data_IF_699965440784
#
_entry.id   IF_699965440784
#
_cell.length_a   1.000
_cell.length_b   1.000
_cell.length_c   1.000
_cell.angle_alpha   90.00
_cell.angle_beta   90.00
_cell.angle_gamma   90.00
#
_symmetry.space_group_name_H-M   'P 1'
#
loop_
_entity.id
_entity.type
_entity.pdbx_description
1 polymer ?
#
# COMPACT_ATOMS: atom_id res chain seq x y z
N UNK A 1 -34.55 -60.81 -63.80
CA UNK A 1 -34.74 -61.50 -62.83
C UNK A 1 -33.90 -61.39 -61.70
N UNK A 2 -33.77 -60.40 -60.66
CA UNK A 2 -33.36 -61.45 -59.08
C UNK A 2 -32.13 -61.95 -58.99
N UNK A 3 -31.61 -61.42 -58.33
CA UNK A 3 -31.16 -61.53 -56.51
C UNK A 3 -29.68 -60.64 -56.14
N UNK A 4 -29.71 -59.86 -55.41
CA UNK A 4 -28.57 -59.67 -54.89
C UNK A 4 -28.19 -60.89 -53.73
N UNK A 5 -26.58 -61.14 -53.89
CA UNK A 5 -25.72 -61.27 -52.51
C UNK A 5 -24.88 -60.92 -52.55
N UNK A 6 -24.72 -60.59 -50.95
CA UNK A 6 -23.54 -59.49 -50.42
C UNK A 6 -22.25 -60.49 -49.88
N UNK A 7 -21.30 -59.94 -49.87
CA UNK A 7 -20.44 -59.91 -48.84
C UNK A 7 -19.08 -60.79 -49.31
N UNK A 8 -17.24 -60.23 -49.31
CA UNK A 8 -16.73 -60.96 -48.31
C UNK A 8 -15.64 -59.70 -48.82
N UNK A 9 -14.81 -59.56 -47.63
CA UNK A 9 -13.78 -58.99 -47.42
C UNK A 9 -12.46 -59.05 -48.01
N UNK A 10 -11.40 -57.89 -49.12
CA UNK A 10 -10.32 -58.51 -48.72
C UNK A 10 -9.91 -57.03 -48.59
N UNK A 11 -8.48 -56.66 -47.55
CA UNK A 11 -7.50 -56.21 -47.91
C UNK A 11 -7.49 -54.53 -48.55
N UNK A 12 -7.50 -53.39 -47.86
CA UNK A 12 -6.32 -51.97 -48.49
C UNK A 12 -5.80 -51.60 -47.34
N UNK A 13 -4.13 -51.77 -47.58
CA UNK A 13 -2.96 -51.56 -46.73
C UNK A 13 -3.16 -50.18 -47.19
N UNK A 14 -3.59 -49.06 -45.96
CA UNK A 14 -2.98 -47.54 -45.40
C UNK A 14 -2.09 -47.21 -44.74
N UNK A 15 -0.97 -47.09 -45.38
CA UNK A 15 0.16 -46.58 -44.76
C UNK A 15 -0.27 -45.37 -44.03
N UNK A 16 0.04 -45.24 -42.84
CA UNK A 16 -0.66 -44.03 -41.73
C UNK A 16 0.90 -43.17 -41.47
N UNK A 17 1.07 -41.77 -42.26
CA UNK A 17 1.59 -40.95 -42.25
C UNK A 17 1.87 -40.28 -40.06
N UNK A 18 2.35 -41.04 -39.96
CA UNK A 18 2.81 -40.48 -38.37
C UNK A 18 2.92 -38.50 -38.31
N UNK A 19 2.14 -38.07 -38.20
CA UNK A 19 2.37 -36.57 -37.63
C UNK A 19 3.15 -36.81 -36.31
N UNK A 20 4.49 -36.31 -36.34
CA UNK A 20 4.80 -36.05 -34.78
C UNK A 20 4.33 -34.71 -34.72
N UNK A 21 3.44 -34.49 -33.78
CA UNK A 21 2.91 -33.47 -32.92
C UNK A 21 3.92 -32.81 -31.93
N UNK A 22 4.13 -31.79 -32.24
CA UNK A 22 5.06 -31.13 -31.04
C UNK A 22 4.46 -30.85 -30.03
N UNK A 23 5.39 -31.78 -28.92
CA UNK A 23 4.25 -31.26 -27.90
C UNK A 23 4.82 -29.94 -27.27
N UNK A 24 3.25 -29.05 -27.78
CA UNK A 24 3.01 -27.46 -27.43
C UNK A 24 3.96 -27.08 -26.26
N UNK A 25 4.77 -26.22 -25.95
CA UNK A 25 5.27 -26.15 -24.51
C UNK A 25 3.64 -25.04 -24.08
N UNK A 26 3.97 -25.74 -22.72
CA UNK A 26 3.06 -25.80 -21.68
C UNK A 26 3.74 -24.65 -20.88
N UNK A 27 3.04 -23.15 -21.39
CA UNK A 27 3.64 -22.11 -20.77
C UNK A 27 3.37 -22.48 -18.93
N UNK A 28 4.17 -22.10 -18.38
CA UNK A 28 4.44 -22.45 -16.74
C UNK A 28 3.78 -21.45 -16.55
N UNK A 29 2.82 -21.86 -15.57
CA UNK A 29 1.31 -21.24 -15.09
C UNK A 29 2.15 -20.22 -14.26
N UNK A 30 2.27 -18.92 -14.60
CA UNK A 30 3.03 -17.89 -14.13
C UNK A 30 2.49 -17.89 -12.45
N UNK A 31 3.18 -17.72 -11.74
CA UNK A 31 2.98 -17.59 -10.03
C UNK A 31 2.65 -16.03 -9.93
N UNK A 32 0.93 -16.41 -9.71
CA UNK A 32 -0.40 -15.46 -9.57
C UNK A 32 0.47 -14.39 -8.21
N UNK A 33 1.45 -13.53 -8.54
CA UNK A 33 1.81 -12.53 -7.56
C UNK A 33 0.03 -12.18 -7.63
N UNK A 34 0.14 -12.43 -6.17
CA UNK A 34 -1.65 -11.90 -5.29
C UNK A 34 -1.71 -10.05 -5.20
N UNK A 35 -0.85 -9.80 -5.10
CA UNK A 35 -0.54 -8.26 -5.59
C UNK A 35 -0.22 -7.41 -6.47
N UNK A 36 -1.38 -6.86 -7.48
CA UNK A 36 -0.75 -6.04 -8.57
C UNK A 36 -0.55 -5.11 -7.51
N UNK A 37 1.09 -4.72 -8.03
CA UNK A 37 2.01 -3.21 -7.22
C UNK A 37 0.95 -2.14 -7.45
N UNK A 38 0.20 -1.74 -8.18
CA UNK A 38 -0.74 -0.85 -8.75
C UNK A 38 -1.41 -0.61 -8.35
N UNK A 39 -2.28 -1.09 -6.91
CA UNK A 39 -3.46 -1.26 -6.01
C UNK A 39 -3.37 0.00 -4.89
N UNK A 40 -4.53 0.69 -5.47
CA UNK A 40 -4.09 2.49 -4.85
C UNK A 40 -5.35 2.90 -4.07
N UNK A 41 -5.37 3.38 -2.74
CA UNK A 41 -6.39 3.99 -2.32
C UNK A 41 -6.46 5.72 -2.69
N UNK A 42 -7.12 6.23 -3.13
CA UNK A 42 -7.41 7.55 -3.55
C UNK A 42 -7.91 8.23 -2.59
N UNK A 43 -7.74 9.24 -2.10
CA UNK A 43 -8.38 9.96 -1.08
C UNK A 43 -8.55 12.10 -2.18
N UNK A 44 -9.96 12.09 -2.42
CA UNK A 44 -10.38 12.62 -3.21
C UNK A 44 -9.89 14.69 -2.18
N UNK A 45 -10.06 15.49 -2.98
CA UNK A 45 -10.79 17.17 -2.55
C UNK A 45 -11.99 17.13 -1.80
N UNK A 46 -12.80 16.73 -2.21
CA UNK A 46 -14.25 16.58 -2.02
C UNK A 46 -13.92 15.47 -0.70
N UNK A 47 -13.32 15.03 -0.03
CA UNK A 47 -13.61 14.01 1.34
C UNK A 47 -13.48 12.77 0.90
N UNK A 48 -13.85 11.93 -0.10
CA UNK A 48 -14.14 10.63 -0.68
C UNK A 48 -13.03 10.32 -0.80
N UNK A 49 -13.62 8.74 -0.52
CA UNK A 49 -11.93 7.63 -0.94
C UNK A 49 -12.29 6.19 -1.49
N UNK A 50 -11.81 6.07 -3.25
CA UNK A 50 -11.55 4.81 -3.28
C UNK A 50 -10.88 4.24 -3.54
N UNK A 51 -10.78 2.89 -3.26
CA UNK A 51 -9.88 1.75 -3.86
C UNK A 51 -9.92 1.56 -4.87
N UNK A 52 -8.71 1.37 -5.87
CA UNK A 52 -8.95 1.35 -7.40
C UNK A 52 -7.17 0.73 -7.58
N UNK A 53 -7.28 -0.03 -9.48
CA UNK A 53 -5.91 -0.03 -9.86
C UNK A 53 -5.22 0.92 -10.83
N UNK A 54 -4.38 1.37 -10.34
CA UNK A 54 -3.58 2.21 -11.71
C UNK A 54 -2.89 1.54 -12.78
N UNK A 55 -3.23 1.95 -13.90
CA UNK A 55 -2.88 1.44 -15.33
C UNK A 55 -1.46 2.42 -15.67
N UNK A 56 -0.25 2.60 -15.20
CA UNK A 56 0.46 3.90 -15.17
C UNK A 56 1.63 2.87 -14.83
N UNK A 57 2.79 2.83 -15.52
CA UNK A 57 4.12 1.97 -14.79
C UNK A 57 5.47 3.16 -13.95
N UNK A 58 4.99 3.98 -14.55
CA UNK A 58 6.26 5.02 -13.63
C UNK A 58 5.27 6.54 -13.82
N UNK A 59 5.68 7.31 -13.35
CA UNK A 59 5.28 8.87 -12.68
C UNK A 59 6.07 9.55 -12.91
N UNK A 60 5.91 10.39 -14.45
CA UNK A 60 6.77 11.69 -14.70
C UNK A 60 6.69 13.07 -13.85
N UNK A 61 7.77 13.16 -13.20
CA UNK A 61 7.71 14.54 -12.57
C UNK A 61 8.62 15.93 -12.59
N UNK A 62 8.10 16.96 -12.82
CA UNK A 62 9.08 18.01 -13.38
C UNK A 62 9.36 18.38 -11.75
N UNK A 63 10.64 18.49 -11.42
CA UNK A 63 11.43 19.12 -10.10
C UNK A 63 12.26 20.02 -10.74
N UNK A 64 12.63 21.36 -9.24
CA UNK A 64 13.45 22.09 -9.96
C UNK A 64 14.84 22.20 -10.71
N UNK A 65 15.24 20.75 -10.71
CA UNK A 65 16.53 20.36 -11.01
C UNK A 65 16.09 19.01 -11.92
N UNK A 66 15.19 19.32 -12.85
CA UNK A 66 14.94 18.64 -14.10
C UNK A 66 13.29 17.85 -14.06
N UNK A 67 13.77 16.61 -14.45
CA UNK A 67 12.37 15.93 -15.10
C UNK A 67 12.98 14.39 -14.08
N UNK A 68 12.55 13.94 -13.52
CA UNK A 68 12.45 12.63 -12.91
C UNK A 68 11.04 11.65 -13.00
N UNK A 69 11.40 10.68 -13.19
CA UNK A 69 10.75 9.43 -13.36
C UNK A 69 10.64 8.78 -12.39
N UNK A 70 10.12 8.24 -11.79
CA UNK A 70 9.76 7.36 -10.74
C UNK A 70 8.92 6.29 -10.89
N UNK A 71 9.19 5.08 -10.57
CA UNK A 71 8.45 3.68 -10.97
C UNK A 71 7.88 3.44 -9.89
N UNK A 72 6.28 3.21 -9.89
CA UNK A 72 5.48 2.46 -9.33
C UNK A 72 6.02 1.86 -8.05
N UNK A 73 6.64 0.63 -8.83
CA UNK A 73 6.86 -0.38 -7.54
C UNK A 73 8.07 0.66 -6.33
N UNK A 74 8.45 1.69 -6.69
CA UNK A 74 9.50 2.59 -5.36
C UNK A 74 8.12 3.54 -4.81
N UNK A 75 7.28 3.37 -5.01
CA UNK A 75 6.32 4.93 -4.70
C UNK A 75 5.36 3.49 -3.30
N UNK A 76 5.37 4.89 -2.20
CA UNK A 76 4.70 4.34 -1.27
C UNK A 76 3.28 5.53 -1.33
N UNK A 77 3.22 6.58 -1.62
CA UNK A 77 2.42 7.95 -1.70
C UNK A 77 2.65 9.14 -2.53
N UNK A 78 1.62 9.50 -2.73
CA UNK A 78 1.79 10.94 -3.27
C UNK A 78 0.96 11.75 -2.86
N UNK A 79 1.68 13.21 -2.24
CA UNK A 79 0.48 13.85 -2.30
C UNK A 79 0.71 15.13 -3.08
N UNK A 80 -0.95 15.28 -3.68
CA UNK A 80 -0.89 16.43 -4.56
C UNK A 80 -1.18 17.60 -4.31
N UNK A 81 -0.34 18.90 -5.12
CA UNK A 81 -0.37 20.30 -4.45
C UNK A 81 -1.19 20.10 -5.25
N UNK A 82 -2.06 22.30 -4.82
CA UNK A 82 -3.02 22.45 -5.25
C UNK A 82 -2.72 22.73 -6.40
N UNK A 83 -3.63 22.15 -7.70
CA UNK A 83 -3.70 23.03 -9.08
C UNK A 83 -4.75 23.84 -9.05
N UNK A 84 -4.48 25.27 -9.00
CA UNK A 84 -5.32 25.93 -9.19
C UNK A 84 -5.60 26.57 -11.07
N UNK A 85 -6.95 26.30 -11.24
CA UNK A 85 -7.39 27.19 -12.26
C UNK A 85 -6.89 28.08 -12.55
N UNK A 86 -6.20 28.01 -14.44
CA UNK A 86 -6.28 29.87 -14.21
C UNK A 86 -7.02 30.91 -14.71
N UNK A 87 -7.97 30.55 -14.91
CA UNK A 87 -9.27 31.70 -14.59
C UNK A 87 -9.40 31.62 -12.93
N UNK A 88 -9.18 30.64 -12.09
CA UNK A 88 -9.45 31.02 -10.78
C UNK A 88 -8.21 32.10 -10.26
N UNK A 89 -7.07 31.92 -10.72
CA UNK A 89 -5.86 31.92 -10.57
C UNK A 89 -5.66 33.93 -11.24
N UNK A 90 -5.98 34.26 -12.51
CA UNK A 90 -6.07 35.17 -13.07
C UNK A 90 -7.39 36.37 -11.88
N UNK A 91 -8.59 35.66 -11.57
CA UNK A 91 -9.29 36.53 -10.61
C UNK A 91 -8.75 36.13 -9.21
N UNK A 92 -8.00 35.41 -8.25
CA UNK A 92 -7.24 35.94 -7.65
C UNK A 92 -6.58 36.91 -7.50
N UNK A 93 -5.46 36.89 -8.46
CA UNK A 93 -4.57 37.96 -8.74
C UNK A 93 -5.03 39.33 -9.00
N UNK A 94 -6.16 40.05 -9.62
CA UNK A 94 -7.05 40.87 -9.90
C UNK A 94 -7.43 41.43 -8.87
N UNK A 95 -7.70 40.60 -7.78
CA UNK A 95 -8.40 41.05 -6.26
C UNK A 95 -7.37 41.09 -5.60
N UNK A 96 -6.14 40.13 -5.74
CA UNK A 96 -4.95 40.56 -4.70
C UNK A 96 -4.32 42.40 -5.26
N UNK A 97 -4.61 42.56 -6.24
CA UNK A 97 -4.35 44.09 -6.97
C UNK A 97 -4.79 44.67 -5.94
N UNK A 98 -6.36 44.68 -6.41
CA UNK A 98 -6.99 45.96 -5.61
C UNK A 98 -7.77 45.39 -4.47
N UNK A 99 -7.20 44.92 -3.49
CA UNK A 99 -7.19 44.68 -2.09
C UNK A 99 -7.25 45.75 -1.22
N UNK A 100 -5.96 46.39 -1.86
CA UNK A 100 -5.49 48.05 -0.93
C UNK A 100 -6.39 48.98 -2.00
N UNK A 101 -7.15 49.08 -2.13
CA UNK A 101 -7.97 50.18 -3.23
C UNK A 101 -9.02 50.75 -2.30
N UNK A 102 -9.30 51.83 -1.90
CA UNK A 102 -10.25 52.30 -1.16
C UNK A 102 -11.27 52.09 -1.39
N UNK A 103 -11.82 51.91 -2.86
CA UNK A 103 -13.27 51.81 -3.58
C UNK A 103 -13.67 50.77 -3.33
N UNK A 104 -12.23 49.58 -4.09
CA UNK A 104 -12.32 48.35 -4.64
C UNK A 104 -11.96 47.00 -3.65
N UNK A 105 -11.39 47.73 -2.48
CA UNK A 105 -10.91 46.67 -1.77
C UNK A 105 -12.05 45.68 -0.99
N UNK A 106 -13.35 45.94 -0.77
CA UNK A 106 -13.79 45.29 -0.20
C UNK A 106 -14.88 44.23 -1.03
N UNK A 107 -14.99 44.22 -2.60
CA UNK A 107 -15.18 43.74 -3.59
C UNK A 107 -14.04 42.75 -3.85
N UNK A 108 -12.93 43.49 -3.71
CA UNK A 108 -11.52 42.31 -3.72
C UNK A 108 -11.68 40.99 -2.78
N UNK A 109 -11.80 41.65 -1.59
CA UNK A 109 -11.93 40.82 0.03
C UNK A 109 -12.70 40.17 -0.56
N UNK A 110 -14.41 40.07 -0.97
CA UNK A 110 -14.89 38.78 -0.75
C UNK A 110 -14.73 38.10 -2.27
N UNK A 111 -14.25 38.73 -3.19
CA UNK A 111 -13.24 37.55 -4.63
C UNK A 111 -12.53 36.67 -4.01
N UNK A 112 -11.37 36.95 -3.18
CA UNK A 112 -10.59 36.19 -2.33
C UNK A 112 -11.30 35.01 -1.83
N UNK A 113 -12.28 35.99 -0.84
CA UNK A 113 -12.75 34.34 -0.38
C UNK A 113 -13.66 33.95 -0.41
N UNK A 114 -14.20 34.07 -2.32
CA UNK A 114 -15.25 33.36 -2.83
C UNK A 114 -14.09 32.18 -3.29
N UNK A 115 -12.54 32.67 -3.57
CA UNK A 115 -11.89 31.95 -4.06
C UNK A 115 -11.41 30.75 -2.97
N UNK A 116 -11.59 30.51 -1.34
CA UNK A 116 -11.05 29.78 -0.95
C UNK A 116 -9.71 29.28 -0.67
N UNK A 117 -9.90 27.86 -0.36
CA UNK A 117 -8.12 27.33 -0.59
C UNK A 117 -7.13 27.75 -1.68
N UNK A 118 -7.60 28.04 -2.78
CA UNK A 118 -6.65 28.79 -3.92
C UNK A 118 -5.68 29.98 -3.85
N UNK A 119 -7.14 30.98 -2.64
CA UNK A 119 -6.40 31.75 -2.54
C UNK A 119 -5.10 31.62 -1.40
N UNK A 120 -5.12 31.10 -0.30
CA UNK A 120 -4.32 30.80 0.45
C UNK A 120 -3.15 30.89 0.15
N UNK A 121 -2.39 30.06 -0.83
CA UNK A 121 -0.94 30.12 -1.32
C UNK A 121 -0.50 31.58 -1.41
N UNK A 122 -1.80 32.32 -2.41
CA UNK A 122 -1.40 33.73 -3.14
C UNK A 122 -1.28 34.92 -1.34
N UNK A 123 -2.14 34.84 -0.77
CA UNK A 123 -2.08 35.25 -0.07
C UNK A 123 -0.90 35.23 1.38
N UNK A 124 -0.55 33.58 1.51
CA UNK A 124 0.58 33.30 2.39
C UNK A 124 1.86 34.22 1.91
N UNK A 125 2.20 33.96 0.16
CA UNK A 125 3.16 34.70 -0.26
C UNK A 125 3.53 36.28 0.48
N UNK A 126 1.74 36.94 -0.08
CA UNK A 126 1.69 38.02 -0.05
C UNK A 126 2.03 38.86 1.60
N UNK A 127 1.52 37.63 2.39
CA UNK A 127 1.76 38.14 4.10
C UNK A 127 2.85 38.03 4.59
N UNK A 128 4.33 37.70 3.67
CA UNK A 128 5.33 37.68 4.19
C UNK A 128 6.14 39.13 4.15
N UNK A 129 5.53 39.86 3.24
CA UNK A 129 5.27 41.70 3.44
C UNK A 129 5.65 41.97 4.59
N UNK A 130 6.35 43.97 4.88
CA UNK A 130 6.44 44.51 6.26
C UNK A 130 4.67 45.15 6.68
N UNK A 131 4.06 45.06 5.66
CA UNK A 131 2.96 46.11 5.63
C UNK A 131 1.61 45.45 4.91
N UNK A 132 1.67 44.12 5.18
CA UNK A 132 0.30 43.39 4.21
C UNK A 132 -0.65 42.75 5.40
N UNK A 133 -1.17 43.96 6.29
CA UNK A 133 -2.17 43.99 7.18
C UNK A 133 -3.50 43.29 6.67
N UNK A 134 -3.71 43.66 5.22
CA UNK A 134 -4.80 43.34 4.95
C UNK A 134 -4.88 41.53 4.47
N UNK A 135 -3.89 40.86 4.02
CA UNK A 135 -3.61 39.62 3.64
C UNK A 135 -3.57 39.01 5.13
N UNK A 136 -3.28 39.18 6.05
CA UNK A 136 -2.67 38.71 7.21
C UNK A 136 -4.22 38.51 7.86
N UNK A 137 -4.94 39.75 8.23
CA UNK A 137 -6.56 39.82 8.51
C UNK A 137 -7.34 38.62 7.70
N UNK A 138 -7.22 38.41 5.91
CA UNK A 138 -7.57 37.51 5.54
C UNK A 138 -7.27 36.16 5.51
N UNK A 139 -6.61 35.91 5.74
CA UNK A 139 -6.14 34.57 5.70
C UNK A 139 -6.00 34.14 7.70
N UNK A 140 -6.25 34.70 8.21
CA UNK A 140 -7.06 34.18 9.45
C UNK A 140 -8.57 34.12 9.73
N UNK A 141 -9.18 34.84 8.78
CA UNK A 141 -10.44 34.83 8.32
C UNK A 141 -10.68 33.23 7.54
N UNK A 142 -9.88 32.90 6.23
CA UNK A 142 -10.10 31.80 5.76
C UNK A 142 -9.66 30.61 6.74
N UNK A 143 -8.61 30.63 7.59
CA UNK A 143 -8.62 29.77 8.54
C UNK A 143 -9.61 29.39 9.50
N UNK A 144 -10.18 30.57 9.67
CA UNK A 144 -11.76 30.12 10.67
C UNK A 144 -12.74 29.75 9.39
N UNK A 145 -12.97 29.61 8.47
CA UNK A 145 -13.46 29.19 7.44
C UNK A 145 -13.44 27.94 6.70
N UNK A 146 -11.89 27.73 6.45
CA UNK A 146 -11.76 26.24 6.06
C UNK A 146 -11.39 25.26 6.81
N UNK A 147 -11.65 23.95 6.11
CA UNK A 147 -11.12 22.90 7.10
C UNK A 147 -9.44 23.10 7.24
N UNK A 148 -8.43 22.32 8.16
CA UNK A 148 -7.25 22.65 8.40
C UNK A 148 -6.48 22.18 7.50
N UNK A 149 -7.32 20.86 6.62
CA UNK A 149 -6.35 19.95 5.94
C UNK A 149 -6.59 20.51 4.44
N UNK A 150 -7.25 21.47 4.48
CA UNK A 150 -7.69 22.24 2.47
C UNK A 150 -6.74 23.76 2.88
N UNK A 151 -6.70 24.41 4.39
CA UNK A 151 -5.86 25.65 4.51
C UNK A 151 -4.13 25.18 4.40
N UNK A 152 -3.58 24.21 4.58
CA UNK A 152 -2.35 23.55 4.63
C UNK A 152 -2.00 23.01 3.41
N UNK A 153 -2.45 23.02 2.31
CA UNK A 153 -2.56 22.41 1.00
C UNK A 153 -1.21 23.15 0.41
N UNK A 154 -0.29 22.33 -0.48
CA UNK A 154 0.71 22.94 -0.44
C UNK A 154 0.91 23.34 -2.23
N UNK A 155 1.80 23.29 -2.88
CA UNK A 155 1.35 23.97 -3.99
C UNK A 155 2.45 22.93 -4.99
N UNK A 156 3.00 22.22 -4.23
CA UNK A 156 3.87 21.33 -5.29
C UNK A 156 3.56 19.64 -4.83
N UNK A 157 3.47 19.05 -5.88
CA UNK A 157 3.30 17.30 -5.73
C UNK A 157 4.51 16.61 -4.63
N UNK A 158 4.61 16.01 -4.14
CA UNK A 158 5.62 15.32 -2.78
C UNK A 158 4.70 13.84 -3.31
N UNK A 159 5.80 13.25 -3.82
CA UNK A 159 6.04 11.93 -4.12
C UNK A 159 6.92 11.02 -3.00
N UNK A 160 6.33 10.34 -1.78
CA UNK A 160 6.78 9.35 -1.00
C UNK A 160 7.76 7.75 -1.56
N UNK A 161 8.71 8.36 -1.95
CA UNK A 161 9.44 7.26 -2.35
C UNK A 161 10.06 6.31 -1.47
N UNK A 162 10.34 4.85 -1.25
CA UNK A 162 11.15 3.95 -0.56
C UNK A 162 12.27 4.82 0.22
N UNK A 163 13.12 5.13 -1.01
CA UNK A 163 14.66 6.04 -0.58
C UNK A 163 14.38 7.10 0.08
N UNK A 164 13.71 8.21 -0.76
CA UNK A 164 13.28 9.42 -0.75
C UNK A 164 12.38 10.37 -1.04
N UNK A 165 11.62 11.35 -0.37
CA UNK A 165 10.76 11.86 -0.78
C UNK A 165 11.09 12.87 -1.81
N UNK A 166 10.83 12.97 -3.40
CA UNK A 166 10.80 13.73 -4.20
C UNK A 166 9.51 14.54 -4.44
N UNK A 167 10.15 16.41 -4.63
CA UNK A 167 9.07 17.25 -4.65
C UNK A 167 8.74 17.95 -6.49
N UNK A 168 8.25 18.12 -6.71
CA UNK A 168 8.13 18.51 -7.85
C UNK A 168 7.05 18.84 -8.39
N UNK A 169 5.86 18.56 -9.39
CA UNK A 169 4.68 18.59 -10.25
C UNK A 169 4.83 17.41 -10.85
N UNK A 170 3.45 16.76 -10.90
CA UNK A 170 3.98 15.50 -12.12
C UNK A 170 2.65 15.86 -12.71
N UNK A 171 3.33 15.67 -14.45
CA UNK A 171 3.20 16.53 -15.50
C UNK A 171 1.63 15.96 -16.00
N UNK A 172 1.59 14.79 -15.79
CA UNK A 172 0.43 14.00 -16.00
C UNK A 172 -1.06 14.91 -15.59
N UNK A 173 -2.15 15.17 -16.47
CA UNK A 173 -3.17 15.34 -16.39
C UNK A 173 -4.34 14.76 -15.37
N UNK A 174 -4.19 13.37 -16.10
CA UNK A 174 -5.13 12.56 -15.29
C UNK A 174 -4.04 11.31 -15.50
N UNK A 175 -4.63 10.50 -14.41
CA UNK A 175 -4.39 8.54 -14.65
C UNK A 175 -5.29 7.96 -15.12
N UNK A 176 -5.01 6.58 -15.60
CA UNK A 176 -5.99 5.85 -16.08
C UNK A 176 -5.88 4.40 -14.90
N UNK A 177 -6.85 4.28 -14.79
CA UNK A 177 -6.91 3.41 -13.37
C UNK A 177 -8.50 2.54 -13.50
N UNK A 178 -8.37 1.51 -12.80
CA UNK A 178 -9.54 0.41 -12.75
C UNK A 178 -10.15 0.05 -11.82
N UNK A 179 -11.51 0.53 -11.52
CA UNK A 179 -12.37 0.84 -10.41
C UNK A 179 -12.87 -0.67 -10.62
N UNK A 180 -13.21 -1.61 -9.29
CA UNK A 180 -13.73 -2.34 -8.69
C UNK A 180 -15.26 -2.11 -9.34
N UNK A 181 -16.04 -1.41 -9.02
CA UNK A 181 -16.81 -0.54 -9.27
C UNK A 181 -17.42 0.05 -10.47
N UNK A 182 -16.80 0.44 -10.92
CA UNK A 182 -16.94 1.43 -12.56
C UNK A 182 -15.91 1.24 -14.00
N UNK A 183 -15.04 -0.10 -13.35
CA UNK A 183 -14.42 -0.44 -14.54
C UNK A 183 -13.24 0.88 -15.01
N UNK A 184 -13.11 0.41 -16.14
CA UNK A 184 -11.95 1.79 -16.89
C UNK A 184 -12.62 3.12 -16.13
N UNK A 185 -11.38 3.86 -15.50
CA UNK A 185 -11.86 5.53 -15.37
C UNK A 185 -10.23 5.84 -15.67
N UNK A 186 -11.32 7.23 -15.64
CA UNK A 186 -10.02 8.32 -15.85
C UNK A 186 -10.06 8.98 -14.54
N UNK A 187 -8.84 8.95 -13.86
CA UNK A 187 -8.64 9.57 -12.65
C UNK A 187 -7.68 10.86 -12.51
N UNK A 188 -8.93 12.13 -12.78
CA UNK A 188 -8.61 13.72 -12.70
C UNK A 188 -7.53 13.71 -11.90
N UNK A 189 -6.14 14.64 -11.33
CA UNK A 189 -5.52 14.67 -10.50
C UNK A 189 -5.87 16.23 -9.78
N UNK A 190 -6.48 17.21 -10.65
CA UNK A 190 -6.95 18.17 -10.27
C UNK A 190 -8.20 18.09 -8.85
N UNK A 191 -8.43 16.77 -8.72
CA UNK A 191 -9.72 16.04 -7.68
C UNK A 191 -8.80 15.66 -6.56
N UNK A 192 -7.75 14.75 -7.02
CA UNK A 192 -7.00 13.86 -6.02
C UNK A 192 -6.33 15.04 -5.18
N UNK A 193 -5.83 14.29 -3.86
CA UNK A 193 -5.11 14.75 -3.18
C UNK A 193 -4.31 14.31 -2.64
N UNK A 194 -4.22 13.26 -2.30
CA UNK A 194 -3.90 11.96 -2.14
C UNK A 194 -4.19 10.42 -2.71
N UNK A 195 -2.50 9.98 -3.32
CA UNK A 195 -2.80 8.41 -3.61
C UNK A 195 -2.03 7.78 -2.82
N UNK A 196 -2.35 6.86 -2.24
CA UNK A 196 -1.12 6.08 -1.20
C UNK A 196 -1.77 4.47 -1.70
N UNK A 197 -0.23 3.87 -2.11
CA UNK A 197 -0.08 2.48 -2.52
C UNK A 197 -0.69 1.59 -1.06
N UNK A 198 -1.50 0.39 -1.39
CA UNK A 198 -1.78 -0.30 -0.38
C UNK A 198 -1.07 -1.39 -0.81
N UNK A 199 -0.47 -1.43 -1.87
CA UNK A 199 0.76 -2.69 -2.08
C UNK A 199 2.16 -1.98 -1.98
N UNK A 200 1.98 -1.48 -1.48
CA UNK A 200 3.86 -0.39 -1.59
C UNK A 200 4.63 -1.67 -1.46
N UNK A 201 5.88 -2.31 -1.83
CA UNK A 201 6.70 -3.24 -1.59
C UNK A 201 7.70 -2.65 -1.08
N UNK A 202 7.28 -2.68 0.65
CA UNK A 202 9.04 -2.95 1.38
C UNK A 202 7.97 -3.24 2.41
N UNK A 203 8.20 -4.49 3.37
CA UNK A 203 8.16 -5.27 4.50
C UNK A 203 6.79 -6.12 4.75
N UNK A 204 7.14 -6.97 3.25
CA UNK A 204 6.62 -8.14 3.00
C UNK A 204 7.13 -9.04 3.89
N UNK A 205 8.00 -8.36 4.73
CA UNK A 205 9.12 -9.69 5.49
C UNK A 205 9.40 -9.20 6.84
N UNK A 206 9.06 -9.66 7.47
CA UNK A 206 9.01 -9.36 8.74
C UNK A 206 9.67 -10.59 9.31
N UNK A 207 10.75 -9.57 9.98
CA UNK A 207 11.84 -11.10 10.86
C UNK A 207 11.48 -10.87 12.52
N UNK A 208 11.34 -11.75 12.62
CA UNK A 208 10.57 -11.90 14.07
C UNK A 208 12.27 -13.04 14.85
N UNK A 209 13.02 -12.21 15.62
CA UNK A 209 14.44 -13.02 16.26
C UNK A 209 13.83 -13.38 17.12
N UNK A 210 14.51 -14.55 17.38
CA UNK A 210 13.70 -15.99 18.15
C UNK A 210 14.71 -14.99 20.06
N UNK A 211 16.21 -14.34 19.59
CA UNK A 211 16.18 -13.77 20.61
C UNK A 211 16.10 -12.99 21.51
N UNK A 212 14.67 -12.01 20.68
CA UNK A 212 14.22 -10.88 21.68
C UNK A 212 12.66 -11.23 21.75
N UNK A 213 11.69 -12.08 20.70
CA UNK A 213 10.40 -12.58 20.70
C UNK A 213 10.52 -13.83 21.29
N UNK A 214 11.27 -14.34 21.58
CA UNK A 214 10.51 -15.82 21.88
C UNK A 214 11.85 -16.15 23.77
N UNK A 215 11.79 -14.82 24.19
CA UNK A 215 12.31 -15.09 25.18
C UNK A 215 11.65 -14.85 26.64
N UNK A 216 12.02 -15.19 27.75
CA UNK A 216 11.25 -15.14 28.93
C UNK A 216 10.19 -13.90 29.54
N UNK A 217 10.98 -12.35 28.72
CA UNK A 217 10.29 -11.42 28.95
C UNK A 217 8.91 -11.11 27.55
N UNK A 218 8.52 -12.34 27.43
CA UNK A 218 7.07 -12.20 26.11
C UNK A 218 7.30 -11.54 25.71
N UNK A 219 8.33 -10.68 25.18
CA UNK A 219 7.66 -9.47 24.39
C UNK A 219 6.86 -9.42 22.88
N UNK A 220 5.82 -9.00 22.56
CA UNK A 220 5.07 -8.85 21.62
C UNK A 220 5.99 -8.13 20.44
N UNK A 221 6.34 -8.81 19.18
CA UNK A 221 6.92 -7.79 17.85
C UNK A 221 5.54 -6.97 17.92
N UNK A 222 5.21 -5.36 17.70
CA UNK A 222 4.43 -4.54 16.89
C UNK A 222 5.03 -4.98 15.56
N UNK A 223 4.02 -5.37 14.82
CA UNK A 223 4.21 -5.29 13.52
C UNK A 223 3.95 -4.34 12.63
N UNK A 224 3.19 -2.97 12.38
CA UNK A 224 3.19 -2.05 12.17
C UNK A 224 1.69 -2.01 11.70
N UNK A 225 1.32 -3.12 11.65
CA UNK A 225 0.18 -3.46 10.49
C UNK A 225 -1.87 -3.68 11.26
N UNK A 226 -2.28 -3.08 10.62
CA UNK A 226 -3.87 -2.71 11.15
C UNK A 226 -4.76 -3.32 10.66
N UNK A 227 -5.48 -4.34 11.02
CA UNK A 227 -6.71 -5.00 10.51
C UNK A 227 -7.66 -4.42 11.06
N UNK A 228 -8.76 -4.67 9.23
CA UNK A 228 -10.14 -3.77 9.20
C UNK A 228 -11.00 -4.98 9.53
N UNK A 229 -10.71 -6.21 10.00
CA UNK A 229 -11.42 -7.39 9.63
C UNK A 229 -11.80 -7.90 8.26
N UNK A 230 -10.97 -7.94 7.88
CA UNK A 230 -10.51 -8.55 6.05
C UNK A 230 -9.93 -9.48 6.36
N UNK A 231 -10.11 -10.56 5.27
CA UNK A 231 -9.25 -11.74 5.75
C UNK A 231 -7.43 -11.58 5.25
N UNK A 232 -7.28 -12.60 6.10
CA UNK A 232 -5.46 -12.09 6.41
C UNK A 232 -5.07 -13.38 6.13
N UNK A 233 -3.91 -14.01 5.66
CA UNK A 233 -2.81 -14.55 5.40
C UNK A 233 -1.87 -14.37 5.61
N UNK A 234 -0.93 -15.00 6.43
CA UNK A 234 -0.46 -14.73 7.28
C UNK A 234 0.64 -16.56 6.79
N UNK A 235 1.98 -16.17 6.02
CA UNK A 235 3.06 -17.36 5.70
C UNK A 235 4.46 -16.75 6.50
N UNK A 236 5.29 -17.78 7.40
CA UNK A 236 6.07 -17.88 8.14
C UNK A 236 6.91 -19.07 7.28
N UNK A 237 8.39 -18.48 7.43
CA UNK A 237 9.13 -19.65 7.44
C UNK A 237 10.24 -19.34 7.97
N UNK A 238 11.35 -20.30 8.06
CA UNK A 238 12.71 -20.10 9.13
C UNK A 238 12.39 -21.15 10.09
N UNK A 239 14.01 -21.00 10.74
CA UNK A 239 14.17 -21.87 11.96
C UNK A 239 14.95 -21.20 13.25
N UNK A 240 14.24 -21.91 14.43
CA UNK A 240 14.98 -21.49 15.17
C UNK A 240 16.11 -22.40 16.22
N UNK A 241 16.51 -22.30 16.62
CA UNK A 241 17.20 -23.53 18.07
C UNK A 241 16.54 -22.91 19.59
N UNK A 242 15.61 -23.73 19.77
CA UNK A 242 15.48 -23.60 21.45
C UNK A 242 16.34 -23.86 22.30
N UNK A 243 17.25 -24.50 22.31
CA UNK A 243 18.49 -24.81 23.52
C UNK A 243 19.91 -24.87 22.71
N UNK A 244 20.73 -23.55 22.64
CA UNK A 244 21.31 -23.47 21.56
C UNK A 244 22.79 -23.42 22.75
N UNK A 245 23.02 -24.30 23.70
CA UNK A 245 23.76 -24.48 24.17
C UNK A 245 25.00 -25.77 24.27
N UNK A 246 26.14 -25.50 24.50
CA UNK A 246 26.70 -26.33 24.27
C UNK A 246 27.10 -27.65 23.44
N UNK A 247 27.02 -29.00 23.75
CA UNK A 247 26.66 -30.07 22.36
C UNK A 247 25.66 -30.21 21.80
N UNK A 248 24.10 -29.64 22.53
CA UNK A 248 23.08 -29.74 22.16
C UNK A 248 22.91 -28.55 21.03
N UNK A 249 22.89 -27.63 20.81
CA UNK A 249 23.39 -26.95 19.59
C UNK A 249 22.99 -27.56 18.34
N UNK A 250 21.83 -27.07 18.22
CA UNK A 250 21.00 -27.68 16.71
C UNK A 250 20.35 -28.89 16.86
N UNK A 251 19.95 -29.70 18.11
CA UNK A 251 19.34 -30.76 18.27
C UNK A 251 18.14 -30.08 18.31
N UNK A 252 17.42 -29.80 19.17
CA UNK A 252 16.01 -28.75 19.29
C UNK A 252 15.39 -28.17 19.23
N UNK A 253 15.87 -28.07 17.02
CA UNK A 253 15.10 -26.89 16.33
C UNK A 253 13.63 -26.99 15.90
N UNK A 254 13.30 -25.65 15.84
CA UNK A 254 12.01 -25.20 15.62
C UNK A 254 11.32 -24.10 15.02
N UNK A 255 10.44 -25.04 13.62
CA UNK A 255 9.54 -24.28 12.00
C UNK A 255 8.68 -23.36 13.01
N UNK A 256 8.04 -22.47 12.88
CA UNK A 256 6.97 -21.72 13.23
C UNK A 256 5.89 -22.34 13.66
N UNK A 257 5.85 -23.81 13.06
CA UNK A 257 4.64 -24.55 13.89
C UNK A 257 4.84 -25.27 15.27
N UNK A 258 6.53 -24.47 15.30
CA UNK A 258 6.69 -25.26 17.11
C UNK A 258 7.75 -26.81 16.58
N UNK A 259 8.31 -26.94 17.77
CA UNK A 259 8.91 -28.39 17.90
C UNK A 259 7.47 -29.47 18.77
N UNK A 260 7.45 -30.22 17.77
CA UNK A 260 6.63 -31.44 19.04
C UNK A 260 7.09 -32.73 19.96
N UNK A 261 8.61 -32.54 19.32
CA UNK A 261 9.78 -32.93 20.25
C UNK A 261 10.02 -32.37 21.85
N UNK A 262 9.41 -31.33 21.99
CA UNK A 262 9.53 -30.56 23.03
C UNK A 262 8.20 -30.15 23.74
N UNK A 263 8.48 -30.61 25.27
CA UNK A 263 7.09 -30.15 25.87
C UNK A 263 6.59 -29.05 26.17
N UNK A 264 5.00 -28.83 26.05
CA UNK A 264 4.44 -27.55 26.23
C UNK A 264 4.61 -26.70 27.07
N UNK A 265 4.81 -25.28 27.56
CA UNK A 265 4.54 -24.72 28.53
C UNK A 265 3.28 -24.07 29.07
N UNK A 266 2.43 -23.77 27.64
CA UNK A 266 1.68 -23.41 27.49
C UNK A 266 0.80 -23.84 26.45
N UNK A 267 -0.48 -23.10 25.87
CA UNK A 267 -1.53 -23.91 24.70
C UNK A 267 -0.73 -24.24 23.16
N UNK A 268 0.34 -23.43 23.25
CA UNK A 268 0.97 -23.18 22.05
C UNK A 268 1.80 -24.59 21.86
N UNK A 269 2.44 -24.91 20.91
CA UNK A 269 3.67 -25.53 21.19
C UNK A 269 5.17 -24.81 21.30
N UNK A 270 5.87 -25.33 21.92
CA UNK A 270 7.38 -24.62 22.10
C UNK A 270 7.74 -24.19 20.68
N UNK A 271 8.50 -23.01 20.30
CA UNK A 271 9.11 -22.31 18.95
C UNK A 271 8.11 -21.56 17.72
N UNK A 272 6.48 -21.88 18.76
CA UNK A 272 5.60 -21.56 17.76
C UNK A 272 5.42 -20.16 17.29
N UNK A 273 5.05 -19.64 15.77
CA UNK A 273 5.04 -18.71 15.90
C UNK A 273 3.48 -18.54 16.10
N UNK A 274 3.27 -17.30 16.94
CA UNK A 274 1.82 -17.08 17.76
C UNK A 274 1.45 -15.31 17.13
N UNK A 275 0.50 -15.36 17.28
CA UNK A 275 -0.45 -13.74 17.16
C UNK A 275 -1.12 -13.48 18.15
N UNK A 276 -1.39 -11.99 17.77
CA UNK A 276 -2.26 -12.07 18.89
C UNK A 276 -2.91 -9.86 18.39
N UNK A 277 -4.26 -9.65 18.01
CA UNK A 277 -4.65 -8.59 17.72
C UNK A 277 -5.08 -7.44 18.63
N UNK A 278 -4.41 -6.37 18.39
CA UNK A 278 -4.32 -5.16 19.91
C UNK A 278 -3.72 -5.28 21.19
N UNK A 279 -3.93 -5.04 21.53
CA UNK A 279 -3.31 -4.97 22.87
C UNK A 279 -3.56 -5.99 23.99
N UNK A 280 -4.97 -6.65 24.13
CA UNK A 280 -5.73 -7.45 25.08
C UNK A 280 -6.13 -8.37 24.13
N UNK A 281 -6.05 -8.73 22.82
CA UNK A 281 -6.59 -9.87 22.39
C UNK A 281 -6.20 -11.14 23.01
N UNK A 282 -7.00 -12.29 21.97
CA UNK A 282 -6.21 -13.59 23.01
C UNK A 282 -5.17 -13.34 21.83
N UNK A 283 -4.61 -14.72 22.12
CA UNK A 283 -3.35 -15.38 21.32
C UNK A 283 -3.98 -16.08 20.31
N UNK A 284 -3.82 -16.15 19.18
CA UNK A 284 -3.71 -17.39 18.50
C UNK A 284 -2.73 -18.05 17.94
N UNK A 285 -2.41 -18.89 17.30
CA UNK A 285 -1.75 -20.01 16.07
C UNK A 285 -1.42 -19.38 14.90
N UNK A 286 -0.34 -18.51 14.42
CA UNK A 286 -0.19 -18.87 13.28
C UNK A 286 0.86 -19.49 12.85
N UNK A 287 1.68 -20.14 13.31
CA UNK A 287 2.25 -21.29 12.69
C UNK A 287 2.70 -20.96 11.25
N UNK A 288 3.34 -22.01 9.88
CA UNK A 288 4.02 -21.43 8.81
C UNK A 288 3.00 -20.87 7.99
N UNK A 289 1.94 -21.19 8.58
CA UNK A 289 0.49 -20.88 7.65
C UNK A 289 -0.88 -19.87 8.21
N UNK A 290 -1.08 -18.93 8.05
CA UNK A 290 -2.34 -18.82 8.58
C UNK A 290 -3.09 -18.42 7.98
N UNK A 291 -4.88 -18.75 7.61
CA UNK A 291 -5.63 -17.85 7.08
C UNK A 291 -6.72 -17.64 7.75
N UNK A 292 -7.52 -16.68 7.70
CA UNK A 292 -8.71 -16.76 8.82
C UNK A 292 -9.40 -15.03 8.21
N UNK A 293 -10.15 -14.56 9.55
CA UNK A 293 -10.89 -13.20 9.62
C UNK A 293 -10.17 -12.63 10.80
N UNK A 294 -9.19 -12.08 10.99
CA UNK A 294 -9.01 -11.77 12.58
C UNK A 294 -10.14 -10.64 12.82
N UNK A 295 -10.08 -10.45 14.28
CA UNK A 295 -10.29 -9.13 14.62
C UNK A 295 -9.70 -7.60 14.08
N UNK A 296 -10.52 -6.91 14.38
CA UNK A 296 -9.97 -5.44 13.94
C UNK A 296 -9.30 -5.27 15.08
N UNK A 297 -7.59 -4.66 14.25
CA UNK A 297 -6.87 -3.77 14.95
C UNK A 297 -5.32 -3.93 14.99
N UNK A 298 -4.56 -3.36 15.82
CA UNK A 298 -2.76 -3.84 15.47
C UNK A 298 -2.69 -5.21 15.47
N UNK A 299 -1.61 -5.55 14.60
CA UNK A 299 -1.27 -7.55 14.50
C UNK A 299 -0.08 -6.81 15.35
N UNK A 300 0.05 -8.20 16.04
CA UNK A 300 1.94 -8.25 17.13
C UNK A 300 1.52 -9.75 16.76
N UNK A 301 3.50 -9.89 16.66
CA UNK A 301 3.74 -11.53 16.75
C UNK A 301 4.87 -11.84 17.93
N UNK A 302 4.70 -13.05 17.96
CA UNK A 302 5.34 -14.10 19.37
C UNK A 302 6.19 -14.76 18.97
N UNK A 303 7.21 -15.67 19.31
CA UNK A 303 7.86 -16.82 19.38
C UNK A 303 7.13 -17.62 20.87
N UNK A 304 6.60 -18.65 21.22
CA UNK A 304 6.99 -19.44 21.70
C UNK A 304 7.73 -19.98 22.67
N UNK A 305 8.14 -19.52 24.10
CA UNK A 305 9.21 -19.95 24.44
C UNK A 305 8.78 -21.57 24.98
N UNK A 306 10.56 -22.16 24.75
CA UNK A 306 10.57 -23.64 25.05
C UNK A 306 10.70 -23.91 26.49
N UNK A 307 10.74 -24.75 27.07
CA UNK A 307 10.25 -25.47 29.00
C UNK A 307 12.23 -25.01 29.42
N UNK A 308 12.88 -24.48 29.00
CA UNK A 308 14.43 -24.30 29.20
C UNK A 308 14.76 -23.03 29.93
N UNK A 309 14.13 -21.74 29.66
CA UNK A 309 14.81 -21.00 30.21
C UNK A 309 15.70 -19.87 29.55
N UNK A 310 15.60 -20.92 28.33
CA UNK A 310 17.28 -20.61 27.54
C UNK A 310 16.97 -19.46 26.25
N UNK A 311 17.53 -18.51 26.16
CA UNK A 311 17.79 -17.77 24.87
C UNK A 311 17.82 -18.28 23.48
N UNK A 312 16.17 -18.79 23.16
CA UNK A 312 16.45 -19.31 21.44
C UNK A 312 17.58 -18.23 20.49
N UNK A 313 18.33 -18.77 19.59
CA UNK A 313 18.97 -18.43 18.78
C UNK A 313 18.30 -18.91 17.31
N UNK A 314 18.38 -18.05 15.92
CA UNK A 314 17.51 -17.51 14.72
C UNK A 314 16.84 -16.69 15.01
N UNK A 315 15.65 -16.58 13.83
CA UNK A 315 14.73 -15.81 13.23
C UNK A 315 13.76 -16.74 12.48
N UNK A 316 12.37 -16.19 12.58
CA UNK A 316 11.30 -16.37 11.32
C UNK A 316 11.20 -15.23 10.58
N UNK A 317 11.02 -15.25 9.38
CA UNK A 317 10.91 -14.52 8.21
C UNK A 317 9.09 -14.79 7.66
N UNK A 318 8.32 -13.82 7.86
CA UNK A 318 7.04 -14.15 7.95
C UNK A 318 6.88 -12.31 6.93
N UNK A 319 5.38 -13.10 6.15
CA UNK A 319 4.88 -12.65 5.29
C UNK A 319 3.22 -12.19 5.88
N UNK A 320 3.08 -11.19 5.79
CA UNK A 320 1.49 -10.82 5.72
C UNK A 320 0.79 -10.62 4.20
N UNK A 321 -0.41 -10.75 4.17
CA UNK A 321 -0.98 -10.53 3.14
C UNK A 321 -2.23 -10.27 3.75
N UNK A 322 -3.21 -9.50 2.97
CA UNK A 322 -4.81 -9.30 3.17
C UNK A 322 -5.56 -9.54 2.22
N UNK A 323 -6.09 -10.74 1.97
CA UNK A 323 -7.18 -10.77 0.89
C UNK A 323 -8.38 -10.18 1.24
N UNK A 324 -8.56 -9.07 0.04
CA UNK A 324 -9.82 -8.15 -0.28
C UNK A 324 -10.94 -9.23 0.03
#
# INVERSE_FOLDING_TARGET
MRRFVVVCFAAGLMIGLAGAQEPTPVKPAGKRTLFDPNHVQVHFRDGSHLKMVLLVESIEMMTKYGKVSVPIIDMRRIDFGLRIPSATLTRAESAMALLNDPKRGDAAKNDLLQSGEFAVPLLRQAARRPHAVSERALLEELKQRLPSDQFEARLYDTIHAAEFPVTGRVEAAAFKAKSPYFGDVLLRLDEVRTIRWLAAPERDELVVDAAKHGTMSQLWLDTGIDLSGESVRIIASGMIDLYPLGGEKGVYMATPNGNARVGRQTAFPAGALIGRIGNDGKPFLVGERYEGTPARGRLYLRIEIGPWQVQPLGSYTVRVTTDL
#
